data_IF_378274706218
#
_entry.id   IF_378274706218
#
_cell.length_a   1.000
_cell.length_b   1.000
_cell.length_c   1.000
_cell.angle_alpha   90.00
_cell.angle_beta   90.00
_cell.angle_gamma   90.00
#
_symmetry.space_group_name_H-M   'P 1'
#
loop_
_entity.id
_entity.type
_entity.pdbx_description
1 polymer ?
#
# COMPACT_ATOMS: atom_id res chain seq x y z
N UNK A 1 6.24 -20.38 13.24
CA UNK A 1 4.69 -19.86 13.21
C UNK A 1 4.88 -18.72 14.07
N UNK A 2 4.04 -17.39 12.96
CA UNK A 2 3.92 -16.25 13.45
C UNK A 2 3.37 -16.23 14.83
N UNK A 3 4.14 -15.51 15.52
CA UNK A 3 3.62 -14.39 17.30
C UNK A 3 1.83 -14.28 17.21
N UNK A 4 1.53 -13.55 16.24
CA UNK A 4 0.48 -12.75 15.84
C UNK A 4 -1.11 -14.43 16.24
N UNK A 5 -0.24 -15.55 15.32
CA UNK A 5 -1.55 -16.68 15.47
C UNK A 5 -1.47 -17.36 16.38
N UNK A 6 -0.18 -17.33 17.60
CA UNK A 6 -0.55 -17.95 18.97
C UNK A 6 -1.38 -17.51 19.72
N UNK A 7 -1.10 -15.63 19.69
CA UNK A 7 -1.93 -14.93 20.27
C UNK A 7 -3.76 -15.04 19.75
N UNK A 8 -3.76 -15.37 18.68
CA UNK A 8 -4.90 -15.86 18.30
C UNK A 8 -5.51 -16.76 18.60
N UNK A 9 -4.82 -17.89 18.79
CA UNK A 9 -5.25 -19.52 19.44
C UNK A 9 -5.30 -19.20 20.96
N UNK A 10 -4.95 -18.40 21.73
CA UNK A 10 -4.62 -18.19 22.95
C UNK A 10 -6.11 -17.62 23.08
N UNK A 11 -6.43 -16.54 22.52
CA UNK A 11 -7.73 -15.71 23.16
C UNK A 11 -9.03 -16.81 22.53
N UNK A 12 -9.04 -17.33 21.67
CA UNK A 12 -10.04 -18.22 21.19
C UNK A 12 -10.22 -19.48 22.27
N UNK A 13 -9.23 -20.33 22.87
CA UNK A 13 -9.02 -21.48 23.84
C UNK A 13 -9.58 -20.95 24.79
N UNK A 14 -8.99 -19.70 25.18
CA UNK A 14 -9.31 -18.95 26.51
C UNK A 14 -11.18 -18.63 26.68
N UNK A 15 -11.67 -18.54 25.78
CA UNK A 15 -12.92 -17.81 25.42
C UNK A 15 -13.96 -19.10 25.32
N UNK A 16 -13.41 -20.38 25.41
CA UNK A 16 -13.75 -21.77 25.57
C UNK A 16 -14.13 -22.31 26.45
N UNK A 17 -13.15 -21.91 27.41
CA UNK A 17 -13.01 -22.08 29.17
C UNK A 17 -13.67 -20.50 29.82
N UNK A 18 -14.41 -19.92 28.93
CA UNK A 18 -15.03 -18.76 30.15
C UNK A 18 -16.49 -18.89 30.00
N UNK A 19 -16.95 -18.70 31.42
CA UNK A 19 -18.31 -18.56 32.02
C UNK A 19 -19.17 -17.70 31.01
N UNK A 20 -20.51 -18.21 30.52
CA UNK A 20 -21.53 -17.93 29.84
C UNK A 20 -22.14 -16.14 29.79
N UNK A 21 -21.72 -15.79 31.33
CA UNK A 21 -21.82 -14.21 31.51
C UNK A 21 -20.90 -13.90 31.02
N UNK A 22 -19.41 -14.23 31.38
CA UNK A 22 -18.07 -13.38 30.63
C UNK A 22 -18.37 -13.71 28.94
N UNK A 23 -18.50 -14.98 28.30
CA UNK A 23 -18.99 -15.06 26.88
C UNK A 23 -20.11 -13.86 26.63
N UNK A 24 -21.18 -13.85 26.72
CA UNK A 24 -22.06 -12.80 26.59
C UNK A 24 -21.35 -11.20 26.51
N UNK A 25 -21.21 -11.16 27.54
CA UNK A 25 -20.10 -9.15 27.78
C UNK A 25 -19.21 -9.30 26.46
N UNK A 26 -18.16 -10.21 26.57
CA UNK A 26 -17.36 -10.06 25.48
C UNK A 26 -17.66 -9.84 23.98
N UNK A 27 -18.81 -10.96 24.25
CA UNK A 27 -19.77 -11.19 22.63
C UNK A 27 -20.33 -9.78 22.13
N UNK A 28 -20.73 -8.75 23.06
CA UNK A 28 -21.61 -7.88 23.31
C UNK A 28 -20.47 -6.63 22.42
N UNK A 29 -19.26 -6.74 23.56
CA UNK A 29 -18.29 -5.44 23.00
C UNK A 29 -17.51 -6.00 21.63
N UNK A 30 -17.00 -7.07 21.35
CA UNK A 30 -17.36 -7.68 19.81
C UNK A 30 -18.16 -7.01 19.12
N UNK A 31 -19.42 -6.93 19.14
CA UNK A 31 -20.40 -6.79 18.53
C UNK A 31 -20.22 -5.16 18.05
N UNK A 32 -20.45 -4.23 19.44
CA UNK A 32 -20.26 -2.87 19.49
C UNK A 32 -18.63 -2.63 18.60
N UNK A 33 -17.75 -2.66 18.93
CA UNK A 33 -16.75 -2.38 18.11
C UNK A 33 -17.11 -2.68 16.33
N UNK A 34 -17.92 -3.76 16.14
CA UNK A 34 -17.64 -3.94 14.91
C UNK A 34 -18.84 -3.13 14.29
N UNK A 35 -19.86 -2.96 14.90
CA UNK A 35 -20.70 -1.81 14.05
C UNK A 35 -20.23 -0.73 14.27
N UNK A 36 -19.40 0.32 15.20
CA UNK A 36 -18.87 1.24 15.14
C UNK A 36 -17.64 1.46 13.85
N UNK A 37 -17.33 0.24 13.70
CA UNK A 37 -16.12 0.39 12.36
C UNK A 37 -17.31 0.14 11.40
N UNK A 38 -18.03 -0.39 11.63
CA UNK A 38 -19.36 -0.60 9.87
C UNK A 38 -19.49 0.95 9.71
N UNK A 39 -20.25 1.74 11.11
CA UNK A 39 -20.46 3.13 11.29
C UNK A 39 -19.63 4.01 10.10
N UNK A 40 -18.33 3.87 10.87
CA UNK A 40 -17.81 4.99 10.26
C UNK A 40 -17.30 4.63 8.88
N UNK A 41 -17.22 3.35 8.40
CA UNK A 41 -17.04 2.89 6.87
C UNK A 41 -18.05 3.53 5.78
N UNK A 42 -19.23 3.30 6.41
CA UNK A 42 -20.85 3.92 6.02
C UNK A 42 -21.19 5.47 6.41
N UNK A 43 -20.01 6.17 7.26
CA UNK A 43 -20.22 7.54 7.09
C UNK A 43 -18.85 8.38 6.05
N UNK A 44 -18.04 7.29 5.62
CA UNK A 44 -16.82 8.02 4.63
C UNK A 44 -15.58 8.44 5.44
N UNK A 45 -15.55 8.50 7.04
CA UNK A 45 -14.88 9.03 7.62
C UNK A 45 -13.63 7.83 7.35
N UNK A 46 -13.46 7.05 6.94
CA UNK A 46 -12.67 5.61 6.99
C UNK A 46 -12.47 5.07 5.40
N UNK A 47 -11.82 5.36 4.35
CA UNK A 47 -11.64 4.65 3.26
C UNK A 47 -10.20 3.55 3.16
N UNK A 48 -11.00 2.46 2.40
CA UNK A 48 -10.22 1.44 2.78
C UNK A 48 -9.58 1.46 0.98
N UNK A 49 -8.11 1.34 0.72
CA UNK A 49 -7.10 1.33 -0.29
C UNK A 49 -6.62 0.31 -1.06
N UNK A 50 -7.04 -0.22 -1.77
CA UNK A 50 -6.15 -1.12 -2.41
C UNK A 50 -5.00 -1.03 -2.86
N UNK A 51 -3.78 -1.11 -2.35
CA UNK A 51 -2.35 -0.53 -2.67
C UNK A 51 -1.80 -1.98 -3.42
N UNK A 52 -0.66 -1.74 -4.66
CA UNK A 52 -0.35 -3.02 -5.50
C UNK A 52 1.16 -2.93 -5.50
N UNK A 53 2.12 -3.81 -5.44
CA UNK A 53 3.28 -4.08 -5.66
C UNK A 53 3.50 -4.39 -7.12
N UNK A 54 4.18 -3.78 -8.33
CA UNK A 54 4.35 -3.80 -9.62
C UNK A 54 5.64 -3.81 -10.59
N UNK A 55 5.72 -4.25 -11.71
CA UNK A 55 7.14 -3.77 -12.27
C UNK A 55 7.10 -1.95 -12.45
N UNK A 56 8.06 -0.79 -12.24
CA UNK A 56 7.63 0.42 -13.08
C UNK A 56 8.09 0.04 -14.53
N UNK A 57 8.28 -1.32 -15.12
CA UNK A 57 8.40 -0.87 -16.78
C UNK A 57 6.62 -1.30 -16.85
N UNK A 58 5.87 -1.77 -16.11
CA UNK A 58 4.09 -2.00 -16.27
C UNK A 58 3.59 -0.64 -16.59
N UNK A 59 4.55 0.63 -16.00
CA UNK A 59 4.08 1.86 -15.85
C UNK A 59 4.44 2.61 -16.97
N UNK A 60 3.48 3.45 -17.55
CA UNK A 60 3.78 4.71 -18.47
C UNK A 60 3.96 6.55 -18.02
N UNK A 61 4.48 7.37 -17.81
CA UNK A 61 4.00 8.60 -17.08
C UNK A 61 3.54 9.13 -17.83
N UNK A 62 2.17 9.93 -17.14
CA UNK A 62 1.55 10.74 -17.53
C UNK A 62 2.05 11.96 -18.38
N UNK A 63 1.55 12.74 -19.73
CA UNK A 63 2.21 13.70 -20.34
C UNK A 63 1.78 14.61 -19.70
N UNK A 64 0.79 15.04 -18.85
CA UNK A 64 0.91 15.62 -18.14
C UNK A 64 1.01 16.16 -16.67
N UNK A 65 2.28 15.29 -16.36
CA UNK A 65 2.84 14.89 -15.03
C UNK A 65 3.24 16.10 -14.47
N UNK A 66 3.73 16.23 -12.96
CA UNK A 66 4.30 17.57 -12.16
C UNK A 66 5.23 17.56 -12.15
N UNK A 67 6.65 16.78 -13.18
CA UNK A 67 7.91 16.90 -13.16
C UNK A 67 8.39 16.55 -14.67
N UNK A 68 9.54 17.53 -15.14
CA UNK A 68 9.31 17.21 -16.10
C UNK A 68 10.74 15.26 -15.77
N UNK A 69 10.32 14.44 -16.65
CA UNK A 69 10.78 13.21 -16.30
C UNK A 69 12.30 13.18 -16.44
N UNK A 70 12.94 13.91 -18.00
CA UNK A 70 14.00 14.07 -18.40
C UNK A 70 15.27 14.97 -17.45
N UNK A 71 14.53 15.57 -16.72
CA UNK A 71 15.30 16.04 -15.72
C UNK A 71 15.91 15.40 -14.48
N UNK A 72 14.89 14.22 -14.56
CA UNK A 72 15.23 13.42 -13.28
C UNK A 72 16.77 12.78 -13.27
N UNK A 73 17.53 12.70 -12.22
CA UNK A 73 19.00 11.88 -12.67
C UNK A 73 18.77 11.43 -10.91
N UNK A 74 20.46 10.65 -10.53
CA UNK A 74 20.61 10.20 -10.01
C UNK A 74 20.70 11.22 -8.59
N UNK A 75 21.72 12.30 -9.02
CA UNK A 75 21.67 13.27 -8.13
C UNK A 75 20.75 14.31 -6.96
N UNK A 76 19.81 14.56 -8.47
CA UNK A 76 18.63 15.17 -7.97
C UNK A 76 17.43 14.14 -7.24
N UNK A 77 17.73 12.69 -6.86
CA UNK A 77 16.87 11.85 -6.21
C UNK A 77 17.77 10.87 -5.28
N UNK A 78 19.08 11.48 -4.89
CA UNK A 78 19.45 10.70 -4.25
C UNK A 78 19.12 10.95 -2.66
N UNK A 79 18.66 11.57 -2.37
CA UNK A 79 18.00 11.88 -0.70
C UNK A 79 16.80 10.46 -0.72
N UNK A 80 15.99 10.70 -1.91
CA UNK A 80 14.92 9.50 -2.48
C UNK A 80 15.49 8.07 -2.56
N UNK A 81 16.21 7.81 -2.90
CA UNK A 81 16.85 6.44 -3.37
C UNK A 81 17.60 5.96 -1.93
N UNK A 82 18.53 7.12 -1.27
CA UNK A 82 19.03 6.57 0.25
C UNK A 82 17.74 6.03 0.92
N UNK A 83 16.87 7.04 1.24
CA UNK A 83 15.70 6.60 2.07
C UNK A 83 15.05 5.43 1.56
N UNK A 84 14.75 5.08 0.47
CA UNK A 84 14.36 3.57 -0.47
C UNK A 84 15.50 2.28 0.03
N UNK A 85 17.00 2.49 -0.08
CA UNK A 85 17.58 1.92 0.40
C UNK A 85 17.42 1.38 1.70
N UNK A 86 17.61 2.23 2.81
CA UNK A 86 17.63 2.51 4.25
C UNK A 86 16.25 1.84 4.93
N UNK A 87 14.87 2.27 3.99
CA UNK A 87 13.52 1.06 4.35
C UNK A 87 13.58 -0.52 3.91
N UNK A 88 14.65 -0.33 2.65
CA UNK A 88 14.49 -1.86 1.80
C UNK A 88 13.29 -2.21 1.05
N UNK A 89 12.35 -1.02 0.97
CA UNK A 89 11.11 -0.78 0.39
C UNK A 89 10.27 0.88 -0.01
N UNK A 90 9.61 0.48 -0.97
CA UNK A 90 8.55 2.25 -0.69
C UNK A 90 7.53 2.69 -0.04
N UNK A 91 7.62 3.41 0.69
CA UNK A 91 6.84 3.53 1.64
C UNK A 91 5.20 4.40 1.49
N UNK A 92 5.72 5.39 0.70
CA UNK A 92 3.93 5.92 -0.04
C UNK A 92 3.93 5.68 -1.56
N UNK A 93 2.68 5.01 -1.97
CA UNK A 93 2.37 4.24 -3.07
C UNK A 93 2.26 5.64 -3.96
N UNK A 94 2.66 5.20 -5.47
CA UNK A 94 2.22 6.29 -6.48
C UNK A 94 0.94 6.01 -6.50
N UNK A 95 0.01 7.04 -7.40
CA UNK A 95 -0.93 7.47 -7.58
C UNK A 95 -1.09 7.08 -9.11
N UNK A 96 -1.33 5.69 -9.67
CA UNK A 96 -1.85 5.94 -10.85
C UNK A 96 -3.14 4.95 -11.08
N UNK A 97 -3.35 5.52 -12.89
CA UNK A 97 -4.85 5.07 -13.41
C UNK A 97 -4.72 4.00 -13.79
N UNK A 98 -5.80 3.32 -14.33
CA UNK A 98 -5.58 1.72 -15.05
C UNK A 98 -5.86 2.11 -16.87
N UNK A 99 -4.76 1.46 -17.69
CA UNK A 99 -4.81 1.83 -19.46
C UNK A 99 -5.64 0.47 -19.86
N UNK A 100 -6.53 0.89 -20.61
CA UNK A 100 -6.98 -0.52 -21.49
C UNK A 100 -6.86 -0.64 -22.51
N UNK A 101 -6.03 -2.11 -23.19
CA UNK A 101 -5.59 -2.51 -24.25
C UNK A 101 -4.52 -1.45 -25.26
N UNK A 102 -3.45 -1.06 -24.05
CA UNK A 102 -1.98 -0.37 -24.61
C UNK A 102 -0.93 -1.72 -23.99
N UNK A 103 0.38 -0.88 -24.42
CA UNK A 103 1.29 -1.96 -24.20
C UNK A 103 2.19 -1.82 -22.33
N UNK A 104 1.11 -0.66 -21.86
CA UNK A 104 1.50 -0.59 -20.33
C UNK A 104 0.33 -0.51 -19.71
N UNK A 105 0.37 -1.51 -18.70
CA UNK A 105 -0.92 -1.39 -17.66
C UNK A 105 -1.75 -0.12 -17.13
N UNK A 106 -0.67 0.45 -16.31
CA UNK A 106 -1.10 1.45 -16.10
C UNK A 106 -0.14 2.90 -16.35
N UNK A 107 -0.87 4.09 -15.96
CA UNK A 107 -0.41 5.46 -16.18
C UNK A 107 -0.19 6.13 -15.09
N UNK A 108 1.12 6.48 -14.91
CA UNK A 108 1.55 7.34 -13.63
C UNK A 108 1.09 8.90 -13.28
N UNK A 109 0.39 9.12 -12.80
CA UNK A 109 -0.02 10.48 -12.87
C UNK A 109 0.53 11.03 -11.32
N UNK A 110 0.63 10.91 -10.46
CA UNK A 110 1.28 11.04 -9.37
C UNK A 110 2.67 10.56 -8.79
N UNK A 111 3.92 10.85 -8.78
CA UNK A 111 5.37 10.29 -8.25
C UNK A 111 6.20 9.71 -8.91
N UNK A 112 6.14 10.90 -10.09
CA UNK A 112 7.64 10.79 -11.28
C UNK A 112 8.99 10.30 -10.64
N UNK A 113 9.15 10.88 -9.37
CA UNK A 113 10.57 10.46 -8.94
C UNK A 113 10.61 9.66 -7.94
N UNK A 114 9.16 8.79 -7.35
CA UNK A 114 9.67 7.63 -7.14
C UNK A 114 9.65 6.58 -8.08
N UNK A 115 8.77 6.80 -9.38
CA UNK A 115 8.98 5.64 -10.56
C UNK A 115 10.56 5.57 -10.48
N UNK A 116 11.12 7.24 -10.84
CA UNK A 116 12.39 6.99 -11.67
C UNK A 116 13.40 6.55 -10.28
N UNK A 117 13.22 6.38 -8.88
CA UNK A 117 14.41 6.23 -8.25
C UNK A 117 14.30 4.45 -7.70
N UNK A 118 13.07 3.88 -8.25
CA UNK A 118 12.78 2.72 -8.02
C UNK A 118 13.47 1.69 -9.01
N UNK A 119 13.29 2.32 -10.68
CA UNK A 119 13.65 1.95 -11.36
C UNK A 119 15.43 2.01 -12.07
N UNK A 120 15.59 3.20 -11.43
CA UNK A 120 17.46 3.46 -11.35
C UNK A 120 17.64 2.40 -10.12
N UNK A 121 17.07 1.91 -8.98
CA UNK A 121 17.50 1.24 -8.22
C UNK A 121 17.40 -0.24 -9.06
N UNK A 122 16.88 -0.72 -9.40
CA UNK A 122 16.67 -1.85 -10.31
C UNK A 122 18.00 -1.96 -11.00
N UNK A 123 18.36 -1.25 -12.08
CA UNK A 123 19.05 -1.04 -12.58
C UNK A 123 20.71 -1.20 -12.20
N UNK A 124 20.49 -0.69 -10.88
CA UNK A 124 21.43 -0.53 -10.09
C UNK A 124 21.76 -1.94 -8.86
N UNK A 125 21.53 -2.74 -9.48
CA UNK A 125 21.45 -4.08 -8.71
C UNK A 125 20.73 -4.12 -7.77
N UNK A 126 19.63 -3.68 -7.10
CA UNK A 126 18.45 -3.72 -6.38
C UNK A 126 17.33 -4.25 -7.63
N UNK A 127 17.78 -5.50 -7.72
CA UNK A 127 15.84 -5.85 -8.79
C UNK A 127 14.75 -6.44 -7.97
N UNK A 128 14.88 -6.94 -6.91
CA UNK A 128 14.01 -6.51 -5.60
C UNK A 128 13.14 -5.91 -5.44
N UNK A 129 13.58 -4.76 -5.53
CA UNK A 129 12.62 -3.41 -5.53
C UNK A 129 11.58 -3.20 -6.65
N UNK A 130 10.22 -3.01 -5.99
CA UNK A 130 9.02 -3.33 -6.35
C UNK A 130 8.47 -1.58 -6.25
N UNK A 131 7.22 -1.69 -7.80
CA UNK A 131 6.61 -0.13 -7.56
C UNK A 131 5.82 -0.22 -6.80
N UNK A 132 5.28 0.60 -5.53
CA UNK A 132 4.12 0.33 -4.83
C UNK A 132 3.33 1.56 -5.59
N UNK A 133 2.14 1.13 -5.92
CA UNK A 133 0.75 1.93 -6.78
C UNK A 133 -0.53 1.66 -6.00
N UNK A 134 -1.26 3.13 -5.59
CA UNK A 134 -2.58 2.96 -5.66
C UNK A 134 -3.07 3.38 -6.76
N UNK A 135 -4.28 2.02 -7.43
CA UNK A 135 -4.97 2.49 -8.16
C UNK A 135 -6.30 3.67 -8.34
N UNK A 136 -6.38 4.61 -9.02
CA UNK A 136 -7.77 5.65 -8.90
C UNK A 136 -8.31 5.36 -10.41
N UNK A 137 -9.30 5.35 -10.38
CA UNK A 137 -10.41 6.41 -11.27
C UNK A 137 -10.25 7.42 -11.53
N UNK A 138 -9.46 8.19 -12.03
CA UNK A 138 -8.93 9.39 -12.61
C UNK A 138 -9.74 9.86 -13.97
N UNK A 139 -11.12 10.29 -13.64
CA UNK A 139 -11.82 10.85 -14.94
C UNK A 139 -10.99 11.93 -15.52
#
# INVERSE_FOLDING_TARGET
>A
MTRKHDALMDDVLSDLDADPTTRAAKDSARFLKRSTGLAERLSGEREEKTLQWIDPAECRMWERHNRDYALLNEENCRDLIDGLKSQGRQEFPAIVRRLEGEEHAYEVICGARRHFAVSWLRAHNFTNFKYLIEVRDLT
#
